data_IF_005873750767
#
_entry.id   IF_005873750767
#
_cell.length_a   1.000
_cell.length_b   1.000
_cell.length_c   1.000
_cell.angle_alpha   90.00
_cell.angle_beta   90.00
_cell.angle_gamma   90.00
#
_symmetry.space_group_name_H-M   'P 1'
#
loop_
_entity.id
_entity.type
_entity.pdbx_description
1 polymer ?
#
# COMPACT_ATOMS: atom_id res chain seq x y z
N UNK A 1 -50.64 -59.26 -20.23
CA UNK A 1 -48.94 -59.72 -19.89
C UNK A 1 -48.87 -60.68 -18.89
N UNK A 2 -47.81 -61.74 -19.13
CA UNK A 2 -47.79 -62.95 -18.07
C UNK A 2 -48.23 -62.42 -16.28
N UNK A 3 -48.62 -63.52 -15.78
CA UNK A 3 -49.05 -63.24 -14.38
C UNK A 3 -47.14 -63.78 -13.87
N UNK A 4 -47.15 -63.35 -12.47
CA UNK A 4 -45.95 -63.18 -11.94
C UNK A 4 -45.97 -63.98 -10.87
N UNK A 5 -45.39 -64.93 -10.32
CA UNK A 5 -45.16 -65.23 -8.69
C UNK A 5 -44.35 -64.85 -8.10
N UNK A 6 -45.36 -64.70 -6.74
CA UNK A 6 -44.84 -64.03 -5.40
C UNK A 6 -44.96 -65.34 -4.00
N UNK A 7 -44.56 -64.99 -2.95
CA UNK A 7 -44.53 -66.21 -2.14
C UNK A 7 -42.98 -67.14 -2.15
N UNK A 8 -42.97 -67.77 -1.32
CA UNK A 8 -42.08 -69.25 -1.80
C UNK A 8 -40.44 -68.68 -1.99
N UNK A 9 -39.94 -67.77 -1.95
CA UNK A 9 -38.50 -67.43 -1.92
C UNK A 9 -37.76 -66.64 -0.74
N UNK A 10 -36.61 -67.07 -0.80
CA UNK A 10 -35.28 -66.84 0.13
C UNK A 10 -35.69 -65.12 0.57
N UNK A 11 -35.95 -64.25 0.21
CA UNK A 11 -36.28 -62.70 0.74
C UNK A 11 -37.60 -62.58 1.38
N UNK A 12 -38.58 -63.98 1.14
CA UNK A 12 -40.15 -63.61 2.09
C UNK A 12 -39.43 -64.43 3.63
N UNK A 13 -38.68 -64.46 4.05
CA UNK A 13 -38.17 -65.12 4.70
C UNK A 13 -38.08 -64.09 6.07
N UNK A 14 -39.27 -63.98 6.65
CA UNK A 14 -39.10 -63.31 8.28
C UNK A 14 -38.41 -64.16 9.09
N UNK A 15 -37.25 -63.74 9.70
CA UNK A 15 -36.15 -64.36 10.38
C UNK A 15 -37.48 -64.72 12.02
N UNK A 16 -37.18 -65.71 12.30
CA UNK A 16 -37.70 -65.93 13.56
C UNK A 16 -36.39 -65.54 15.12
N UNK A 17 -36.77 -64.50 15.70
CA UNK A 17 -35.96 -64.63 16.80
C UNK A 17 -37.02 -64.76 18.30
N UNK A 18 -36.82 -65.48 19.16
CA UNK A 18 -37.02 -65.82 20.37
C UNK A 18 -36.55 -64.18 20.73
N UNK A 19 -37.84 -63.30 21.58
CA UNK A 19 -37.77 -62.29 22.33
C UNK A 19 -38.59 -60.83 21.90
N UNK A 20 -39.60 -60.74 20.68
CA UNK A 20 -40.06 -59.77 20.14
C UNK A 20 -39.59 -58.72 19.17
N UNK A 21 -39.69 -59.13 17.62
CA UNK A 21 -39.13 -58.37 16.57
C UNK A 21 -40.22 -59.17 15.16
N UNK A 22 -40.15 -58.25 14.30
CA UNK A 22 -42.35 -58.30 13.92
C UNK A 22 -41.89 -59.25 12.96
N UNK A 23 -42.98 -60.20 12.74
CA UNK A 23 -43.01 -61.37 11.71
C UNK A 23 -44.92 -61.36 11.37
N UNK A 24 -45.17 -62.59 10.23
CA UNK A 24 -46.54 -62.89 10.01
C UNK A 24 -45.82 -64.39 10.82
N UNK A 25 -47.37 -64.18 11.88
CA UNK A 25 -47.51 -65.64 12.43
C UNK A 25 -48.12 -66.63 11.48
N UNK A 26 -47.95 -67.76 12.40
CA UNK A 26 -48.48 -69.11 11.54
C UNK A 26 -49.67 -69.00 11.33
N UNK A 27 -50.28 -69.59 10.60
CA UNK A 27 -51.51 -69.25 9.71
C UNK A 27 -52.37 -68.18 9.74
N UNK A 28 -51.76 -67.25 9.43
CA UNK A 28 -52.02 -65.48 9.45
C UNK A 28 -52.71 -65.61 7.96
N UNK A 29 -54.18 -64.56 7.51
CA UNK A 29 -54.21 -64.54 6.41
C UNK A 29 -53.88 -63.12 6.01
N UNK A 30 -53.12 -63.08 4.43
CA UNK A 30 -52.55 -62.18 4.37
C UNK A 30 -53.22 -61.65 2.96
N UNK A 31 -53.07 -60.44 2.94
CA UNK A 31 -53.62 -59.69 1.56
C UNK A 31 -52.83 -59.07 0.57
N UNK A 32 -53.05 -58.88 -0.33
CA UNK A 32 -52.54 -57.97 -1.29
C UNK A 32 -52.72 -56.81 -1.64
N UNK A 33 -52.42 -55.48 -1.80
CA UNK A 33 -52.63 -53.86 -1.67
C UNK A 33 -51.82 -53.41 -2.75
N UNK A 34 -52.39 -52.70 -3.84
CA UNK A 34 -51.50 -51.47 -4.56
C UNK A 34 -50.95 -50.13 -3.50
N UNK A 35 -51.20 -50.20 -2.80
CA UNK A 35 -50.55 -49.01 -1.63
C UNK A 35 -50.14 -49.70 -0.44
N UNK A 36 -48.90 -49.27 0.34
CA UNK A 36 -48.44 -49.60 1.63
C UNK A 36 -49.58 -48.28 3.02
N UNK A 37 -50.21 -47.94 2.54
CA UNK A 37 -51.85 -47.57 2.96
C UNK A 37 -52.28 -46.63 2.75
N UNK A 38 -54.09 -47.20 2.61
CA UNK A 38 -55.30 -47.05 2.00
C UNK A 38 -55.02 -47.67 0.12
N UNK A 39 -55.77 -48.50 0.05
CA UNK A 39 -55.65 -48.93 -1.12
C UNK A 39 -56.95 -49.58 -1.40
N UNK A 40 -56.12 -50.43 -3.51
CA UNK A 40 -57.40 -51.23 -3.56
C UNK A 40 -56.92 -52.39 -3.26
N UNK A 41 -57.52 -53.56 -2.72
CA UNK A 41 -57.01 -55.37 -2.39
C UNK A 41 -56.88 -55.52 -3.76
N UNK A 42 -55.65 -56.50 -4.33
CA UNK A 42 -55.53 -57.11 -5.16
C UNK A 42 -56.46 -58.98 -4.85
N UNK A 43 -57.72 -58.59 -5.24
CA UNK A 43 -58.84 -59.76 -5.42
C UNK A 43 -58.05 -61.06 -6.60
N UNK A 44 -57.85 -60.33 -7.47
CA UNK A 44 -57.35 -61.33 -8.63
C UNK A 44 -56.03 -62.28 -8.74
N UNK A 45 -56.09 -63.00 -7.18
CA UNK A 45 -54.89 -63.88 -7.38
C UNK A 45 -55.21 -65.43 -7.69
N UNK A 46 -54.06 -66.32 -7.64
CA UNK A 46 -54.29 -67.12 -8.05
C UNK A 46 -53.53 -68.67 -6.92
N UNK A 47 -53.68 -69.38 -6.61
CA UNK A 47 -52.85 -70.02 -5.19
C UNK A 47 -52.18 -70.90 -6.55
N UNK A 48 -51.22 -72.00 -5.90
CA UNK A 48 -50.33 -72.62 -6.37
C UNK A 48 -51.02 -73.66 -7.29
N UNK A 49 -51.97 -74.08 -6.86
CA UNK A 49 -52.61 -75.05 -8.14
C UNK A 49 -53.61 -74.56 -9.07
N UNK A 50 -53.15 -72.68 -9.20
CA UNK A 50 -54.04 -72.14 -10.07
C UNK A 50 -55.48 -71.84 -9.73
N UNK A 51 -56.21 -72.35 -8.39
CA UNK A 51 -57.09 -71.64 -8.18
C UNK A 51 -57.32 -70.38 -7.78
N UNK A 52 -58.48 -69.77 -7.82
CA UNK A 52 -58.72 -68.44 -7.79
C UNK A 52 -58.83 -68.18 -6.49
N UNK A 53 -58.01 -67.14 -5.42
CA UNK A 53 -57.83 -66.88 -4.20
C UNK A 53 -57.64 -65.10 -4.39
N UNK A 54 -58.22 -64.58 -2.82
CA UNK A 54 -58.05 -63.05 -2.45
C UNK A 54 -57.37 -62.94 -1.61
N UNK A 55 -56.48 -64.06 -1.11
CA UNK A 55 -55.82 -63.65 0.32
C UNK A 55 -55.12 -65.56 0.34
N UNK A 56 -53.54 -65.33 1.18
CA UNK A 56 -53.28 -66.47 1.19
C UNK A 56 -52.65 -66.66 2.88
N UNK A 57 -52.58 -67.75 3.12
CA UNK A 57 -52.32 -68.07 4.58
C UNK A 57 -50.74 -68.55 4.42
N UNK A 58 -50.34 -67.98 6.00
CA UNK A 58 -48.91 -68.40 6.12
C UNK A 58 -48.51 -69.73 6.62
N UNK A 59 -47.85 -70.26 6.26
CA UNK A 59 -47.44 -72.24 7.05
C UNK A 59 -47.06 -71.66 8.37
N UNK A 60 -47.09 -72.77 9.06
CA UNK A 60 -46.62 -72.97 10.32
C UNK A 60 -45.41 -72.24 10.68
N UNK A 61 -44.61 -71.98 10.08
CA UNK A 61 -43.16 -71.12 10.36
C UNK A 61 -43.87 -69.67 10.09
N UNK A 62 -44.69 -69.55 9.68
CA UNK A 62 -45.17 -67.82 8.89
C UNK A 62 -44.72 -67.31 7.71
N UNK A 63 -44.16 -68.70 7.04
CA UNK A 63 -43.90 -68.17 5.49
C UNK A 63 -45.45 -68.16 4.56
N UNK A 64 -45.05 -67.15 3.65
CA UNK A 64 -46.09 -67.51 2.65
C UNK A 64 -45.68 -68.33 1.47
N UNK A 65 -47.24 -69.15 1.04
CA UNK A 65 -47.07 -69.88 -0.35
C UNK A 65 -46.97 -69.00 -1.42
N UNK A 66 -46.01 -70.24 -2.26
CA UNK A 66 -46.21 -69.49 -3.87
C UNK A 66 -47.93 -68.93 -4.04
N UNK A 67 -47.68 -68.06 -4.61
CA UNK A 67 -49.21 -67.06 -5.04
C UNK A 67 -48.90 -66.30 -6.37
N UNK A 68 -49.79 -66.57 -7.38
CA UNK A 68 -49.66 -65.81 -8.50
C UNK A 68 -50.63 -64.69 -8.12
N UNK A 69 -49.59 -63.47 -8.70
CA UNK A 69 -50.56 -61.97 -8.90
C UNK A 69 -51.09 -61.71 -9.58
N UNK A 70 -52.13 -60.28 -10.19
CA UNK A 70 -52.65 -59.92 -11.08
C UNK A 70 -51.24 -60.18 -12.62
N UNK A 71 -52.22 -60.07 -13.44
CA UNK A 71 -51.28 -59.65 -15.09
C UNK A 71 -50.19 -58.52 -14.90
N UNK A 72 -48.88 -58.80 -15.50
CA UNK A 72 -48.68 -57.37 -15.51
C UNK A 72 -47.97 -56.52 -13.83
N UNK A 73 -48.36 -57.13 -12.68
CA UNK A 73 -47.15 -56.82 -11.49
C UNK A 73 -46.39 -57.13 -11.12
N UNK A 74 -45.45 -56.24 -10.47
CA UNK A 74 -44.12 -57.20 -10.39
C UNK A 74 -43.92 -57.08 -8.81
N UNK A 75 -45.00 -56.06 -8.32
CA UNK A 75 -44.73 -55.98 -6.80
C UNK A 75 -45.82 -55.71 -6.41
N UNK A 76 -46.34 -56.20 -4.94
CA UNK A 76 -47.49 -55.62 -4.29
C UNK A 76 -47.42 -55.54 -2.89
N UNK A 77 -48.44 -54.66 -2.02
CA UNK A 77 -48.22 -54.61 -0.69
C UNK A 77 -48.84 -55.61 0.22
N UNK A 78 -47.75 -56.58 0.89
CA UNK A 78 -48.43 -57.62 1.66
C UNK A 78 -49.12 -57.20 2.79
N UNK A 79 -50.47 -57.89 3.72
CA UNK A 79 -51.07 -56.85 4.83
C UNK A 79 -51.35 -58.37 5.67
N UNK A 80 -50.76 -58.35 6.82
CA UNK A 80 -51.02 -59.19 7.74
C UNK A 80 -51.96 -58.80 9.18
N UNK A 81 -52.64 -58.10 9.51
CA UNK A 81 -52.96 -57.55 10.23
C UNK A 81 -52.55 -56.58 11.29
N UNK A 82 -51.01 -56.48 10.94
CA UNK A 82 -50.21 -55.44 11.68
C UNK A 82 -50.29 -53.64 11.19
N UNK A 83 -49.70 -53.25 11.91
CA UNK A 83 -49.67 -51.42 11.80
C UNK A 83 -49.00 -50.69 10.78
N UNK A 84 -48.59 -52.03 9.64
CA UNK A 84 -48.27 -51.18 8.01
C UNK A 84 -47.80 -52.85 7.23
N UNK A 85 -48.15 -52.68 5.88
CA UNK A 85 -48.19 -53.48 4.98
C UNK A 85 -46.51 -53.65 4.87
N UNK A 86 -46.22 -54.81 3.97
CA UNK A 86 -44.78 -54.84 3.58
C UNK A 86 -44.78 -55.06 2.06
N UNK A 87 -43.56 -54.45 1.35
CA UNK A 87 -43.43 -54.52 0.25
C UNK A 87 -42.99 -55.72 -0.35
N UNK A 88 -43.70 -56.51 -1.16
CA UNK A 88 -43.06 -57.81 -1.91
C UNK A 88 -43.08 -57.68 -3.35
N UNK A 89 -41.84 -58.37 -3.84
CA UNK A 89 -41.50 -58.25 -4.97
C UNK A 89 -41.74 -59.98 -6.05
N UNK A 90 -42.18 -60.29 -7.31
CA UNK A 90 -42.10 -61.12 -7.73
C UNK A 90 -40.78 -61.99 -8.28
N UNK A 91 -40.78 -63.25 -8.18
CA UNK A 91 -39.52 -64.37 -8.07
C UNK A 91 -38.87 -64.28 -8.69
N UNK A 92 -38.94 -63.72 -10.36
CA UNK A 92 -39.07 -63.83 -11.44
C UNK A 92 -39.33 -62.82 -12.54
N UNK A 93 -39.08 -61.55 -12.16
CA UNK A 93 -38.49 -60.76 -13.06
C UNK A 93 -37.25 -59.70 -12.58
N UNK A 94 -36.39 -59.86 -11.68
CA UNK A 94 -35.56 -58.82 -11.24
C UNK A 94 -33.97 -59.20 -11.63
N UNK A 95 -33.78 -60.67 -12.23
CA UNK A 95 -32.08 -60.38 -12.67
C UNK A 95 -31.97 -60.86 -13.66
N UNK A 96 -31.03 -59.91 -15.05
CA UNK A 96 -31.09 -60.73 -16.23
C UNK A 96 -30.52 -61.77 -16.09
N UNK A 97 -29.98 -62.52 -17.26
CA UNK A 97 -29.33 -64.04 -17.33
C UNK A 97 -27.62 -63.75 -17.63
N UNK A 98 -27.61 -64.75 -16.53
CA UNK A 98 -26.04 -64.55 -16.65
C UNK A 98 -25.21 -64.63 -18.01
N UNK A 99 -24.27 -63.64 -17.38
CA UNK A 99 -23.61 -63.65 -18.93
C UNK A 99 -23.29 -64.86 -19.53
N UNK A 100 -22.80 -64.81 -20.32
CA UNK A 100 -22.03 -66.08 -21.30
C UNK A 100 -20.46 -66.55 -20.55
N UNK A 101 -19.99 -67.95 -20.53
CA UNK A 101 -19.15 -67.63 -20.26
C UNK A 101 -17.61 -67.94 -20.49
N UNK A 102 -16.86 -66.59 -19.99
CA UNK A 102 -15.45 -65.89 -20.59
C UNK A 102 -16.13 -64.64 -20.82
N UNK A 103 -17.22 -63.58 -20.76
CA UNK A 103 -17.77 -62.26 -20.37
C UNK A 103 -16.88 -61.76 -19.83
N UNK A 104 -16.13 -60.59 -20.59
CA UNK A 104 -14.77 -59.63 -19.85
C UNK A 104 -15.72 -57.98 -19.72
N UNK A 105 -14.96 -57.52 -18.94
CA UNK A 105 -15.25 -55.78 -18.84
C UNK A 105 -14.09 -55.09 -19.58
N UNK A 106 -14.10 -54.21 -20.40
CA UNK A 106 -12.78 -53.58 -21.26
C UNK A 106 -12.63 -51.71 -20.81
N UNK A 107 -11.73 -51.76 -20.66
CA UNK A 107 -11.20 -50.14 -20.61
C UNK A 107 -11.08 -49.72 -21.58
N UNK A 108 -10.92 -47.81 -22.27
CA UNK A 108 -10.19 -47.61 -22.90
C UNK A 108 -10.69 -46.16 -23.31
N UNK A 109 -10.27 -45.22 -24.30
CA UNK A 109 -10.48 -44.38 -24.71
C UNK A 109 -10.90 -44.45 -26.29
N UNK A 110 -12.03 -43.62 -26.72
CA UNK A 110 -12.83 -43.43 -27.66
C UNK A 110 -13.75 -44.93 -28.12
N UNK A 111 -14.60 -44.94 -29.14
CA UNK A 111 -15.39 -46.04 -29.46
C UNK A 111 -14.63 -47.60 -29.25
N UNK A 112 -15.68 -48.63 -28.99
CA UNK A 112 -14.54 -50.11 -29.09
C UNK A 112 -14.32 -50.46 -30.23
N UNK A 113 -15.28 -50.12 -31.00
CA UNK A 113 -14.70 -50.55 -32.68
C UNK A 113 -13.14 -50.01 -33.11
N UNK A 114 -12.47 -48.56 -32.64
CA UNK A 114 -11.33 -47.99 -32.50
C UNK A 114 -10.33 -48.78 -31.76
N UNK A 115 -10.74 -50.35 -30.88
CA UNK A 115 -9.68 -51.01 -30.04
C UNK A 115 -9.51 -52.14 -30.75
N UNK A 116 -8.37 -52.68 -30.80
CA UNK A 116 -7.87 -54.47 -31.04
C UNK A 116 -8.40 -54.67 -29.94
N UNK A 117 -9.79 -55.35 -29.52
CA UNK A 117 -10.31 -56.32 -28.79
C UNK A 117 -10.85 -57.36 -29.59
N UNK A 118 -10.60 -58.48 -28.56
CA UNK A 118 -11.57 -60.00 -28.98
C UNK A 118 -12.52 -60.47 -28.59
N UNK A 119 -13.76 -59.35 -28.54
CA UNK A 119 -14.70 -59.66 -27.36
C UNK A 119 -15.62 -61.18 -27.77
N UNK A 120 -16.60 -61.47 -26.70
CA UNK A 120 -17.52 -62.11 -27.09
C UNK A 120 -18.75 -61.66 -26.44
N UNK A 121 -20.02 -62.65 -26.95
CA UNK A 121 -21.54 -62.24 -26.96
C UNK A 121 -21.16 -61.76 -25.18
N UNK A 122 -21.78 -60.46 -24.74
CA UNK A 122 -22.09 -60.32 -22.99
C UNK A 122 -20.96 -59.49 -22.77
N UNK A 123 -19.63 -59.38 -23.53
CA UNK A 123 -18.72 -58.02 -22.64
C UNK A 123 -19.07 -56.81 -23.05
N UNK A 124 -18.75 -56.42 -22.06
CA UNK A 124 -18.96 -54.43 -21.65
C UNK A 124 -17.51 -53.47 -21.95
N UNK A 125 -17.75 -52.51 -22.40
CA UNK A 125 -16.56 -51.57 -22.32
C UNK A 125 -17.35 -50.41 -22.20
N UNK A 126 -15.98 -49.94 -21.41
CA UNK A 126 -16.31 -48.05 -20.75
C UNK A 126 -15.62 -47.06 -21.48
N UNK A 127 -15.82 -46.40 -22.25
CA UNK A 127 -15.02 -45.26 -22.48
C UNK A 127 -14.72 -44.68 -21.63
N UNK A 128 -13.53 -44.58 -21.40
CA UNK A 128 -13.32 -43.55 -20.16
C UNK A 128 -12.59 -42.13 -20.48
N UNK A 129 -12.69 -41.78 -21.78
CA UNK A 129 -12.64 -40.43 -22.02
C UNK A 129 -14.16 -39.49 -21.82
N UNK A 130 -15.49 -40.18 -21.98
CA UNK A 130 -16.32 -39.72 -21.83
C UNK A 130 -17.25 -40.49 -20.96
N UNK A 131 -17.16 -41.52 -20.52
CA UNK A 131 -17.44 -42.10 -19.55
C UNK A 131 -19.01 -43.00 -20.50
N UNK A 132 -18.86 -43.46 -21.57
CA UNK A 132 -20.28 -44.11 -22.07
C UNK A 132 -19.78 -45.32 -21.95
N UNK A 133 -20.66 -46.49 -22.11
CA UNK A 133 -21.00 -47.47 -21.96
C UNK A 133 -21.13 -48.48 -22.89
N UNK A 134 -21.02 -49.48 -22.95
CA UNK A 134 -21.33 -50.06 -24.49
C UNK A 134 -21.56 -51.75 -24.18
N UNK A 135 -22.31 -52.99 -25.05
CA UNK A 135 -21.85 -54.06 -24.72
C UNK A 135 -22.24 -54.54 -26.36
N UNK A 136 -21.15 -55.50 -26.27
CA UNK A 136 -21.22 -56.86 -27.39
C UNK A 136 -22.26 -57.49 -27.64
N UNK A 137 -22.63 -57.54 -29.18
CA UNK A 137 -23.79 -58.25 -29.22
C UNK A 137 -23.59 -59.83 -30.26
N UNK A 138 -22.26 -59.93 -29.46
CA UNK A 138 -21.06 -60.99 -30.48
C UNK A 138 -20.98 -60.79 -31.71
N UNK A 139 -21.79 -59.73 -32.51
CA UNK A 139 -21.34 -59.33 -33.83
C UNK A 139 -20.36 -57.99 -33.68
N UNK A 140 -21.26 -56.77 -33.11
CA UNK A 140 -20.95 -55.16 -32.89
C UNK A 140 -21.41 -55.07 -31.31
N UNK A 141 -20.68 -54.22 -31.33
CA UNK A 141 -20.99 -52.87 -29.80
C UNK A 141 -21.87 -51.85 -29.72
N UNK A 142 -22.92 -52.21 -28.76
CA UNK A 142 -24.22 -51.33 -28.77
C UNK A 142 -23.67 -50.22 -27.68
N UNK A 143 -24.03 -49.26 -27.55
CA UNK A 143 -23.63 -47.93 -26.80
C UNK A 143 -25.33 -48.13 -25.92
N UNK A 144 -25.25 -48.26 -24.31
CA UNK A 144 -26.04 -48.69 -23.49
C UNK A 144 -26.49 -47.23 -22.41
N UNK A 145 -25.16 -46.62 -22.25
CA UNK A 145 -25.76 -45.13 -21.55
C UNK A 145 -24.56 -44.70 -21.12
N UNK A 146 -24.45 -43.35 -21.26
CA UNK A 146 -23.48 -42.20 -20.41
C UNK A 146 -23.39 -42.65 -18.72
N UNK A 147 -22.31 -42.97 -18.16
CA UNK A 147 -22.03 -43.35 -16.65
C UNK A 147 -21.45 -41.98 -15.85
N UNK A 148 -21.25 -40.69 -16.70
CA UNK A 148 -20.74 -39.53 -16.43
C UNK A 148 -21.85 -38.82 -15.70
N UNK A 149 -22.11 -38.69 -14.56
CA UNK A 149 -23.44 -37.40 -14.22
C UNK A 149 -22.59 -35.67 -14.92
N UNK A 150 -23.95 -34.84 -15.15
CA UNK A 150 -23.79 -33.65 -15.70
C UNK A 150 -22.51 -32.71 -14.56
N UNK A 151 -22.01 -31.69 -14.91
CA UNK A 151 -20.64 -30.93 -14.91
C UNK A 151 -21.30 -30.62 -13.73
N UNK A 152 -20.87 -30.00 -12.53
CA UNK A 152 -21.22 -29.38 -11.16
C UNK A 152 -21.32 -27.54 -11.27
N UNK A 153 -22.15 -27.04 -11.18
CA UNK A 153 -21.89 -25.68 -11.16
C UNK A 153 -20.38 -25.02 -11.11
N UNK A 154 -20.41 -24.20 -11.44
CA UNK A 154 -18.76 -23.39 -11.79
C UNK A 154 -18.82 -22.44 -10.26
N UNK A 155 -17.73 -22.41 -9.52
CA UNK A 155 -17.86 -21.81 -8.35
C UNK A 155 -17.89 -20.47 -8.50
N UNK A 156 -18.12 -19.11 -7.72
CA UNK A 156 -18.35 -17.34 -8.08
C UNK A 156 -17.13 -16.70 -8.36
N UNK A 157 -16.14 -17.09 -7.62
CA UNK A 157 -14.70 -16.78 -7.71
C UNK A 157 -14.79 -15.39 -7.07
N UNK A 158 -15.88 -14.53 -6.07
CA UNK A 158 -16.06 -14.02 -5.46
C UNK A 158 -14.94 -14.19 -3.79
N UNK A 159 -14.62 -12.69 -3.39
CA UNK A 159 -14.78 -12.67 -2.23
C UNK A 159 -15.53 -12.66 -0.89
N UNK A 160 -16.14 -13.08 -0.59
CA UNK A 160 -17.18 -13.60 -0.14
C UNK A 160 -17.07 -12.89 1.56
N UNK A 161 -16.28 -12.49 2.21
CA UNK A 161 -15.91 -12.04 3.44
C UNK A 161 -14.77 -11.10 3.73
N UNK A 162 -14.43 -10.19 3.50
CA UNK A 162 -13.44 -8.92 4.30
C UNK A 162 -13.41 -8.20 5.38
N UNK A 163 -12.99 -9.10 6.98
CA UNK A 163 -13.23 -7.88 8.06
C UNK A 163 -14.35 -8.21 8.27
N UNK A 164 -14.94 -9.19 8.63
CA UNK A 164 -16.86 -9.25 8.50
C UNK A 164 -17.63 -8.44 8.34
N UNK A 165 -17.05 -8.15 6.77
CA UNK A 165 -17.92 -7.45 5.66
C UNK A 165 -18.69 -8.79 4.88
N UNK A 166 -20.03 -9.08 4.69
CA UNK A 166 -19.60 -9.96 3.47
C UNK A 166 -20.92 -9.32 2.44
N UNK A 167 -20.93 -10.13 1.42
CA UNK A 167 -21.47 -9.50 0.14
C UNK A 167 -20.74 -8.59 -0.69
N UNK A 168 -21.62 -7.59 -1.46
CA UNK A 168 -20.47 -6.14 -1.62
C UNK A 168 -20.06 -5.46 -1.04
N UNK A 169 -18.50 -5.79 -0.73
CA UNK A 169 -17.98 -5.34 0.03
C UNK A 169 -17.41 -4.16 -0.27
N UNK A 170 -17.66 -2.89 0.77
CA UNK A 170 -16.94 -1.46 0.63
C UNK A 170 -15.83 -1.79 1.85
N UNK A 171 -14.79 -1.35 1.59
CA UNK A 171 -13.65 -0.89 2.69
C UNK A 171 -13.58 0.25 2.65
N UNK A 172 -13.53 0.94 3.95
CA UNK A 172 -13.03 2.70 4.38
C UNK A 172 -11.79 2.16 4.97
N UNK A 173 -11.36 3.39 5.22
CA UNK A 173 -9.86 3.63 5.43
C UNK A 173 -9.72 2.50 6.95
N UNK A 174 -10.98 2.73 7.62
CA UNK A 174 -11.06 2.56 9.03
C UNK A 174 -11.26 0.93 9.27
N UNK A 175 -11.29 -0.11 7.93
CA UNK A 175 -11.63 -1.22 7.79
C UNK A 175 -10.07 -1.70 7.98
N UNK A 176 -9.41 -1.14 7.58
CA UNK A 176 -8.13 -1.55 6.98
C UNK A 176 -6.79 -0.69 7.41
N UNK A 177 -7.47 -0.37 9.01
CA UNK A 177 -6.70 0.77 9.71
C UNK A 177 -5.47 1.53 8.80
N UNK A 178 -6.14 2.18 7.62
CA UNK A 178 -5.65 3.27 6.70
C UNK A 178 -5.62 4.53 7.16
N UNK A 179 -4.91 5.35 6.92
CA UNK A 179 -5.23 6.82 6.80
C UNK A 179 -6.04 7.79 5.68
N UNK A 180 -7.03 8.06 5.78
CA UNK A 180 -7.95 8.89 5.31
C UNK A 180 -7.33 9.30 4.19
N UNK A 181 -7.71 9.36 2.88
CA UNK A 181 -7.17 10.14 2.06
C UNK A 181 -7.23 12.21 2.51
N UNK A 182 -8.54 12.20 3.00
CA UNK A 182 -8.73 13.38 3.24
C UNK A 182 -8.05 13.92 4.60
N UNK A 183 -7.57 13.23 5.65
CA UNK A 183 -6.30 13.26 6.43
C UNK A 183 -5.24 13.59 5.79
N UNK A 184 -4.89 13.11 4.63
CA UNK A 184 -3.40 13.10 4.23
C UNK A 184 -3.06 14.61 4.08
N UNK A 185 -2.20 15.70 4.65
CA UNK A 185 -1.77 16.92 4.10
C UNK A 185 -2.62 17.85 4.22
N UNK A 186 -3.43 17.30 4.98
CA UNK A 186 -4.71 18.35 5.94
C UNK A 186 -4.15 18.91 6.70
N UNK A 187 -4.63 20.31 7.41
CA UNK A 187 -4.28 20.99 8.63
C UNK A 187 -5.31 20.23 9.67
N UNK A 188 -4.37 19.68 10.44
CA UNK A 188 -4.67 19.02 11.84
C UNK A 188 -5.57 17.24 11.63
N UNK A 189 -4.50 16.57 10.22
CA UNK A 189 -4.39 15.82 9.60
C UNK A 189 -2.49 15.04 9.47
N UNK A 190 -2.46 14.21 8.76
CA UNK A 190 -1.11 13.48 8.91
C UNK A 190 -0.51 13.86 7.85
N UNK A 191 0.94 14.33 8.51
CA UNK A 191 2.18 15.36 7.19
C UNK A 191 2.39 13.88 6.20
N UNK A 192 3.03 14.55 5.16
CA UNK A 192 3.17 13.97 3.98
C UNK A 192 5.00 13.81 4.43
N UNK A 193 5.69 12.80 4.03
CA UNK A 193 6.74 12.26 3.41
C UNK A 193 7.49 12.51 2.13
N UNK A 194 8.52 13.73 1.97
CA UNK A 194 9.12 14.03 0.40
C UNK A 194 10.10 12.66 0.02
N UNK A 195 10.29 12.17 -1.04
CA UNK A 195 11.23 10.72 -1.49
C UNK A 195 12.18 10.76 -0.76
N UNK A 196 12.74 11.65 0.49
CA UNK A 196 13.80 11.19 1.58
C UNK A 196 13.35 10.87 2.37
N UNK A 197 12.13 11.27 2.81
CA UNK A 197 11.45 10.74 4.46
C UNK A 197 11.34 11.46 5.30
N UNK A 198 11.29 13.06 4.89
CA UNK A 198 10.71 13.80 5.54
C UNK A 198 9.87 14.46 5.39
N UNK A 199 8.85 15.46 6.25
CA UNK A 199 8.09 16.47 6.11
C UNK A 199 8.08 17.38 5.35
N UNK A 200 7.88 17.57 4.27
CA UNK A 200 7.88 18.92 3.63
C UNK A 200 8.14 20.37 4.18
N UNK A 201 8.73 20.88 3.83
CA UNK A 201 8.98 22.49 5.00
C UNK A 201 7.75 23.44 4.43
N UNK A 202 6.80 23.55 3.42
CA UNK A 202 5.58 23.61 3.61
C UNK A 202 4.69 23.19 4.02
N UNK A 203 4.69 22.17 5.48
CA UNK A 203 3.28 21.43 5.85
C UNK A 203 4.51 21.73 7.46
N UNK A 204 5.41 22.77 7.59
CA UNK A 204 6.09 23.13 9.04
C UNK A 204 5.76 24.06 9.39
N UNK A 205 5.40 24.51 10.38
CA UNK A 205 4.83 25.63 10.45
C UNK A 205 6.09 26.88 10.27
N UNK A 206 6.31 27.86 10.19
CA UNK A 206 7.38 28.40 10.31
C UNK A 206 8.33 28.89 11.01
N UNK A 207 9.71 28.58 11.40
CA UNK A 207 10.39 28.74 12.74
C UNK A 207 9.73 29.65 13.74
N UNK A 208 9.15 28.94 14.90
CA UNK A 208 8.98 30.14 16.18
C UNK A 208 9.35 31.35 16.57
N UNK A 209 9.05 32.34 16.23
CA UNK A 209 9.91 33.50 16.78
C UNK A 209 10.62 32.81 18.16
N UNK A 210 11.38 32.25 18.69
CA UNK A 210 12.05 32.12 19.85
C UNK A 210 11.86 33.46 21.10
N UNK A 211 11.01 33.33 21.67
CA UNK A 211 10.71 34.04 22.64
C UNK A 211 11.85 34.51 23.43
N UNK A 212 11.96 35.80 23.44
CA UNK A 212 12.94 36.38 24.17
C UNK A 212 14.44 36.46 23.24
N UNK A 213 14.70 35.91 21.98
CA UNK A 213 15.93 36.09 21.14
C UNK A 213 15.11 37.43 19.94
N UNK A 214 15.94 38.29 19.68
CA UNK A 214 16.32 39.11 18.43
C UNK A 214 16.41 37.87 17.09
N UNK A 215 15.96 38.46 16.01
CA UNK A 215 15.98 37.56 15.10
C UNK A 215 16.40 38.19 13.77
N UNK A 216 17.08 37.64 12.63
CA UNK A 216 17.07 38.51 11.70
C UNK A 216 15.83 39.30 11.17
N UNK A 217 14.72 38.62 11.18
CA UNK A 217 13.69 39.16 10.47
C UNK A 217 13.10 40.58 11.30
N UNK A 218 13.39 40.26 12.63
CA UNK A 218 12.72 41.64 13.34
C UNK A 218 13.26 42.54 13.12
N UNK A 219 14.47 42.77 12.17
CA UNK A 219 15.30 44.00 11.75
C UNK A 219 14.73 43.80 10.04
N UNK A 220 13.81 43.21 9.91
CA UNK A 220 13.70 43.23 7.95
C UNK A 220 14.96 42.66 7.68
N UNK A 221 15.52 41.25 8.24
CA UNK A 221 16.79 40.93 7.93
C UNK A 221 16.16 38.95 7.21
N UNK A 222 17.41 38.77 6.29
CA UNK A 222 16.89 37.11 6.05
C UNK A 222 18.24 36.37 6.50
N UNK A 223 19.32 36.91 7.01
CA UNK A 223 20.43 36.87 7.67
C UNK A 223 21.14 37.69 7.97
N UNK A 224 21.97 37.51 9.19
CA UNK A 224 23.48 38.46 9.74
C UNK A 224 24.09 37.66 10.25
N UNK A 225 25.52 38.46 10.33
CA UNK A 225 26.64 37.72 10.80
C UNK A 225 26.83 37.33 12.36
N UNK A 226 26.23 38.06 12.65
CA UNK A 226 26.10 37.93 14.58
C UNK A 226 24.89 38.99 14.97
N UNK A 227 24.25 38.67 16.23
CA UNK A 227 23.76 39.53 17.54
C UNK A 227 24.83 40.76 18.05
N UNK A 228 24.18 42.14 17.78
CA UNK A 228 24.96 42.96 18.01
C UNK A 228 24.93 43.44 19.17
N UNK A 229 25.60 42.97 20.16
CA UNK A 229 25.83 42.98 21.66
C UNK A 229 25.81 44.38 22.02
N UNK A 230 25.47 44.72 23.47
CA UNK A 230 25.48 45.93 23.97
C UNK A 230 26.85 46.62 24.37
N UNK A 231 27.92 44.84 24.43
CA UNK A 231 29.29 45.44 24.28
C UNK A 231 29.79 45.35 22.95
N UNK A 232 29.25 45.53 21.40
CA UNK A 232 30.02 45.97 20.50
C UNK A 232 30.42 47.89 20.87
N UNK A 233 31.77 48.07 20.55
CA UNK A 233 32.33 49.00 20.25
C UNK A 233 31.90 50.19 19.72
N UNK A 234 31.62 51.33 20.43
CA UNK A 234 31.38 52.37 20.41
C UNK A 234 32.04 53.69 20.57
N UNK A 235 32.49 54.16 19.80
CA UNK A 235 32.04 54.27 18.28
C UNK A 235 32.91 53.05 17.96
N UNK A 236 32.11 52.78 16.74
CA UNK A 236 32.39 51.36 15.90
C UNK A 236 34.00 50.93 15.51
N UNK A 237 34.37 50.41 14.57
CA UNK A 237 35.90 50.34 14.03
C UNK A 237 35.75 50.80 12.70
N UNK A 238 37.05 51.43 12.58
CA UNK A 238 37.13 51.89 11.14
C UNK A 238 38.31 50.86 9.86
N UNK A 239 38.00 51.13 8.82
CA UNK A 239 38.80 50.22 7.72
C UNK A 239 40.01 50.79 8.06
N UNK A 240 40.86 49.96 8.34
CA UNK A 240 42.46 50.30 8.66
C UNK A 240 43.32 50.72 7.95
N UNK A 241 42.97 50.48 6.67
CA UNK A 241 43.61 50.99 5.54
C UNK A 241 42.94 50.65 4.07
N UNK A 242 43.14 52.20 3.55
CA UNK A 242 42.64 52.38 2.20
C UNK A 242 42.38 51.34 1.12
N UNK A 243 41.19 50.92 0.37
CA UNK A 243 41.16 50.24 -0.82
C UNK A 243 41.43 48.11 -0.22
N UNK A 244 40.83 48.04 1.55
CA UNK A 244 40.94 46.72 1.31
C UNK A 244 39.41 46.01 1.28
N UNK A 245 39.33 44.78 1.02
CA UNK A 245 38.13 43.88 0.81
C UNK A 245 37.73 43.45 1.92
N UNK A 246 36.20 43.32 2.66
CA UNK A 246 36.38 42.71 3.96
C UNK A 246 34.86 42.02 3.63
N UNK A 247 35.20 40.17 3.56
CA UNK A 247 33.99 39.50 3.78
C UNK A 247 33.53 39.28 4.81
N UNK A 248 32.37 39.28 5.12
CA UNK A 248 31.47 38.87 6.51
C UNK A 248 30.72 37.77 6.14
N UNK A 249 30.77 36.37 6.55
CA UNK A 249 30.14 35.67 6.64
C UNK A 249 28.51 36.03 6.74
N UNK A 250 28.05 35.27 6.43
CA UNK A 250 26.25 35.71 6.84
C UNK A 250 25.51 34.30 6.28
N UNK A 251 24.92 33.70 7.71
CA UNK A 251 24.40 32.35 7.15
C UNK A 251 22.47 33.02 6.13
N UNK A 252 22.05 31.82 5.37
CA UNK A 252 20.80 32.46 4.56
C UNK A 252 20.04 31.01 5.15
N UNK A 253 19.25 31.04 5.72
CA UNK A 253 18.90 29.54 6.35
C UNK A 253 17.48 29.32 5.10
N UNK A 254 16.84 29.66 3.99
CA UNK A 254 15.77 29.89 3.51
C UNK A 254 16.48 30.51 2.27
N UNK A 255 16.10 30.09 1.58
CA UNK A 255 16.43 30.33 -0.43
C UNK A 255 15.51 31.41 -0.78
N UNK A 256 16.25 32.60 -1.43
CA UNK A 256 15.57 34.59 -1.41
C UNK A 256 16.18 34.98 -2.06
N UNK A 257 15.29 35.56 -2.69
CA UNK A 257 15.41 36.89 -3.86
C UNK A 257 16.35 37.78 -2.88
N UNK A 258 17.42 37.76 -3.25
CA UNK A 258 18.54 39.12 -2.30
C UNK A 258 18.61 40.53 -3.52
N UNK A 259 17.59 41.17 -2.46
CA UNK A 259 17.88 42.87 -3.19
C UNK A 259 18.92 43.89 -2.85
N UNK A 260 19.22 43.75 -1.53
CA UNK A 260 19.77 44.40 -0.50
C UNK A 260 20.59 43.50 0.07
N UNK A 261 21.88 44.41 0.51
CA UNK A 261 22.45 43.97 2.21
C UNK A 261 22.69 45.47 3.09
N UNK A 262 22.86 45.02 4.37
CA UNK A 262 22.64 45.21 5.59
C UNK A 262 23.92 45.34 6.09
N UNK A 263 24.30 47.04 6.56
CA UNK A 263 25.83 47.25 7.03
C UNK A 263 25.16 48.17 8.61
N UNK A 264 25.76 48.20 9.20
CA UNK A 264 25.47 49.01 10.58
C UNK A 264 26.49 50.04 11.13
N UNK A 265 26.06 51.24 10.53
CA UNK A 265 26.65 52.31 10.87
C UNK A 265 26.85 52.78 12.64
N UNK A 266 28.10 53.01 12.90
CA UNK A 266 28.39 53.86 14.62
C UNK A 266 28.90 55.21 14.47
N UNK A 267 28.95 56.13 13.74
CA UNK A 267 29.76 57.16 13.83
C UNK A 267 30.21 57.85 12.68
N UNK A 268 29.90 59.60 12.01
CA UNK A 268 30.46 60.23 11.86
C UNK A 268 29.64 61.72 11.35
N UNK A 269 30.07 62.78 10.89
CA UNK A 269 29.48 64.17 10.66
C UNK A 269 29.80 63.78 9.29
N UNK A 270 28.63 63.25 8.33
CA UNK A 270 28.35 63.01 6.88
C UNK A 270 29.49 63.20 5.61
N UNK A 271 29.39 61.51 5.22
CA UNK A 271 30.49 61.19 4.27
C UNK A 271 31.41 62.18 3.92
N UNK A 272 32.72 61.23 5.35
CA UNK A 272 34.04 62.21 5.15
C UNK A 272 34.66 62.75 3.58
N UNK A 273 35.40 63.88 3.88
CA UNK A 273 35.76 64.27 2.29
C UNK A 273 36.80 63.27 1.82
N UNK A 274 37.41 62.53 2.25
CA UNK A 274 38.29 61.63 2.07
C UNK A 274 37.72 60.34 1.54
N UNK A 275 36.52 59.68 2.08
CA UNK A 275 35.75 58.53 1.70
C UNK A 275 35.74 59.02 0.11
N UNK A 276 35.94 58.11 -0.64
CA UNK A 276 36.14 58.35 -2.37
C UNK A 276 35.18 57.17 -2.98
N UNK A 277 35.10 55.80 -2.31
CA UNK A 277 34.44 55.06 -2.89
C UNK A 277 34.07 54.05 -1.64
N UNK A 278 32.44 53.53 -2.35
CA UNK A 278 32.17 52.06 -1.23
C UNK A 278 31.12 51.18 -1.65
N UNK A 279 31.36 50.39 -2.28
CA UNK A 279 31.37 49.05 -2.94
C UNK A 279 30.81 48.31 -1.55
N UNK A 280 29.42 47.67 -2.44
CA UNK A 280 29.25 46.29 -1.39
C UNK A 280 29.15 45.25 -2.33
N UNK A 281 29.00 43.91 -1.83
CA UNK A 281 28.32 42.76 -2.98
C UNK A 281 27.91 41.69 -1.88
N UNK A 282 27.71 40.07 -2.74
CA UNK A 282 27.90 39.26 -2.15
C UNK A 282 28.44 38.18 -2.78
N UNK A 283 29.18 37.29 -2.27
CA UNK A 283 29.58 36.33 -2.71
C UNK A 283 29.42 34.92 -2.22
N UNK A 284 29.42 34.11 -3.36
CA UNK A 284 29.04 32.62 -2.19
C UNK A 284 30.34 32.17 -1.82
N UNK A 285 30.32 30.77 -0.83
CA UNK A 285 30.97 30.20 0.14
C UNK A 285 32.36 29.98 -0.74
N UNK A 286 32.33 29.88 -2.16
CA UNK A 286 33.91 29.37 -3.19
C UNK A 286 34.05 31.18 -3.34
N UNK A 287 34.26 32.13 -2.73
CA UNK A 287 34.33 33.56 -3.13
C UNK A 287 34.27 33.86 -4.85
N UNK A 288 32.92 33.34 -5.33
CA UNK A 288 32.17 33.79 -6.64
C UNK A 288 31.19 34.91 -6.26
N UNK A 289 31.64 36.22 -7.32
CA UNK A 289 30.64 37.30 -6.78
C UNK A 289 29.28 36.70 -7.27
N UNK A 290 28.41 36.74 -6.41
CA UNK A 290 26.52 36.80 -7.14
C UNK A 290 26.22 38.04 -7.08
N UNK A 291 26.32 39.07 -6.85
CA UNK A 291 25.92 40.24 -6.78
C UNK A 291 26.36 41.29 -6.65
N UNK A 292 26.74 42.70 -6.65
CA UNK A 292 27.19 43.84 -6.45
C UNK A 292 26.45 45.19 -6.23
N UNK A 293 26.73 46.55 -5.85
CA UNK A 293 26.16 47.83 -5.48
C UNK A 293 26.46 48.22 -6.95
N UNK A 294 25.31 49.18 -7.24
CA UNK A 294 25.32 49.62 -8.77
C UNK A 294 26.28 51.29 -8.18
N UNK A 295 27.60 51.05 -8.65
CA UNK A 295 28.51 52.06 -8.14
C UNK A 295 28.85 52.40 -7.27
N UNK A 296 29.02 53.54 -6.57
CA UNK A 296 29.64 54.21 -5.65
C UNK A 296 28.31 54.30 -4.71
N UNK A 297 28.47 53.65 -3.11
CA UNK A 297 27.32 53.64 -2.28
C UNK A 297 27.64 54.94 -1.23
N UNK A 298 28.76 55.70 -1.45
CA UNK A 298 28.92 56.81 -0.16
C UNK A 298 28.15 57.60 0.24
N UNK A 299 27.11 58.29 -0.82
CA UNK A 299 25.87 58.64 -0.54
C UNK A 299 24.60 58.10 0.58
N UNK A 300 24.58 57.15 0.34
CA UNK A 300 23.98 56.27 1.19
C UNK A 300 24.53 55.81 2.81
N UNK A 301 25.58 56.58 2.97
CA UNK A 301 26.20 55.92 4.78
C UNK A 301 25.54 57.36 5.14
N UNK A 302 24.57 57.54 5.96
CA UNK A 302 24.14 58.40 6.67
C UNK A 302 25.02 58.79 8.02
N UNK A 303 25.25 60.48 8.10
CA UNK A 303 25.92 60.51 9.60
C UNK A 303 25.09 60.47 10.63
N UNK A 304 26.04 59.68 11.83
CA UNK A 304 25.09 58.86 12.78
C UNK A 304 25.72 59.55 14.21
N UNK A 305 25.61 60.23 14.80
CA UNK A 305 25.78 60.62 16.40
C UNK A 305 25.51 60.22 17.27
N UNK A 306 24.15 59.14 17.64
CA UNK A 306 23.81 58.97 18.57
C UNK A 306 24.35 57.23 19.10
N UNK A 307 23.88 57.27 20.14
CA UNK A 307 24.28 55.72 21.33
C UNK A 307 23.28 54.62 19.89
N UNK A 308 24.32 53.77 20.12
CA UNK A 308 23.73 52.83 19.26
C UNK A 308 23.38 52.66 18.02
N UNK A 309 24.63 53.59 17.10
CA UNK A 309 24.35 54.13 15.47
C UNK A 309 23.45 53.60 14.60
N UNK A 310 23.15 53.22 13.29
CA UNK A 310 22.30 53.37 12.62
C UNK A 310 22.21 52.05 11.37
N UNK A 311 21.63 51.26 11.35
CA UNK A 311 21.31 49.81 10.28
C UNK A 311 20.69 50.75 9.28
N UNK A 312 21.67 50.50 8.08
CA UNK A 312 21.84 50.63 6.53
C UNK A 312 21.47 49.89 5.74
N UNK A 313 20.29 49.89 4.85
CA UNK A 313 20.20 48.85 3.55
C UNK A 313 20.36 49.14 2.20
N UNK A 314 21.35 48.72 1.32
CA UNK A 314 21.93 48.90 0.29
C UNK A 314 21.57 47.96 -0.90
N UNK A 315 21.17 49.04 -1.65
CA UNK A 315 20.55 48.26 -2.66
C UNK A 315 21.49 47.72 -3.77
N UNK A 316 21.36 46.12 -4.71
CA UNK A 316 22.49 45.77 -5.15
C UNK A 316 22.14 45.84 -6.55
N UNK A 317 22.58 46.14 -7.51
CA UNK A 317 22.60 46.37 -8.92
C UNK A 317 20.96 45.48 -9.41
N UNK A 318 21.25 44.60 -9.12
CA UNK A 318 19.92 43.64 -9.82
C UNK A 318 19.90 42.47 -8.51
N UNK A 319 18.45 42.41 -8.24
CA UNK A 319 18.37 41.01 -7.41
C UNK A 319 18.78 39.66 -7.81
N UNK A 320 19.19 39.22 -6.80
CA UNK A 320 19.61 38.04 -7.08
C UNK A 320 19.24 37.02 -6.13
N UNK A 321 18.56 35.44 -6.81
CA UNK A 321 18.08 34.30 -6.05
C UNK A 321 19.02 33.45 -5.28
N UNK A 322 19.59 33.41 -4.32
CA UNK A 322 20.39 32.62 -3.30
C UNK A 322 19.83 31.68 -2.83
N UNK A 323 20.48 30.25 -2.54
CA UNK A 323 19.89 29.30 -2.16
C UNK A 323 19.83 29.69 -0.55
N UNK A 324 19.43 28.22 0.22
CA UNK A 324 19.67 28.28 1.58
C UNK A 324 21.39 27.46 1.39
N UNK A 325 21.97 28.36 2.73
CA UNK A 325 23.66 28.54 1.95
C UNK A 325 24.32 29.51 2.71
N UNK A 326 26.25 29.59 2.82
CA UNK A 326 26.59 30.48 3.74
C UNK A 326 26.98 31.48 2.40
N UNK A 327 27.08 33.06 2.49
CA UNK A 327 27.42 33.69 2.00
C UNK A 327 28.59 34.40 2.48
N UNK A 328 29.16 35.49 1.71
CA UNK A 328 29.72 36.67 2.17
C UNK A 328 29.00 37.69 1.88
N UNK A 329 29.29 38.68 2.52
CA UNK A 329 28.81 40.55 2.41
C UNK A 329 29.99 40.91 2.13
N UNK A 330 29.88 41.67 1.16
CA UNK A 330 31.41 42.38 0.97
C UNK A 330 31.52 43.74 1.30
N UNK A 331 32.26 44.18 1.69
CA UNK A 331 32.15 45.94 2.16
C UNK A 331 33.77 45.91 1.31
N UNK A 332 34.10 47.55 0.50
CA UNK A 332 34.85 47.86 -0.02
C UNK A 332 34.56 49.63 0.17
N UNK A 333 35.74 49.77 1.67
CA UNK A 333 35.98 51.23 1.73
C UNK A 333 36.90 51.54 0.94
N UNK A 334 37.03 52.89 -0.05
CA UNK A 334 37.92 53.53 -0.29
C UNK A 334 37.76 54.96 0.12
N UNK A 335 39.24 55.37 0.71
CA UNK A 335 39.60 56.35 1.40
C UNK A 335 40.54 56.68 0.98
N UNK A 336 40.77 58.92 0.86
CA UNK A 336 42.37 59.09 0.27
C UNK A 336 43.25 59.48 1.79
N UNK A 337 42.70 59.75 2.53
CA UNK A 337 43.49 59.87 4.10
C UNK A 337 42.69 58.67 5.17
N UNK A 338 43.49 58.35 6.44
CA UNK A 338 42.84 57.63 7.46
C UNK A 338 42.21 58.47 8.35
N UNK A 339 42.24 59.79 8.75
CA UNK A 339 41.46 60.72 9.78
C UNK A 339 39.88 60.85 9.56
N UNK A 340 39.07 59.95 7.97
CA UNK A 340 37.75 60.16 8.10
C UNK A 340 37.34 59.53 7.17
N UNK A 341 37.18 58.11 8.04
CA UNK A 341 36.42 56.64 7.81
C UNK A 341 35.13 56.39 8.22
N UNK A 342 34.40 55.77 7.67
CA UNK A 342 33.05 55.53 7.79
C UNK A 342 33.49 54.24 9.57
N UNK A 343 32.94 54.72 10.77
CA UNK A 343 32.52 53.76 11.53
C UNK A 343 31.52 52.53 11.57
N UNK A 344 31.98 51.69 11.09
CA UNK A 344 31.06 50.74 11.15
C UNK A 344 30.79 49.91 12.41
N UNK A 345 30.07 48.95 13.03
CA UNK A 345 29.79 48.37 14.09
C UNK A 345 30.64 46.92 13.71
N UNK A 346 31.43 46.73 14.78
CA UNK A 346 32.17 45.47 14.30
C UNK A 346 32.54 44.56 16.12
N UNK A 347 32.80 43.46 16.20
CA UNK A 347 32.98 43.23 17.49
C UNK A 347 34.53 42.58 17.40
N UNK A 348 35.42 43.70 17.82
CA UNK A 348 36.94 43.13 18.26
C UNK A 348 36.89 41.87 19.85
N UNK A 349 37.09 40.98 19.57
CA UNK A 349 37.25 40.44 20.64
C UNK A 349 38.01 40.07 21.72
N UNK A 350 39.38 41.63 21.86
CA UNK A 350 39.64 42.10 22.95
C UNK A 350 39.98 43.40 22.62
N UNK A 351 40.37 44.00 24.33
CA UNK A 351 40.02 45.49 24.45
C UNK A 351 41.77 45.89 23.56
N UNK A 352 42.62 45.07 23.72
CA UNK A 352 43.89 45.66 22.87
C UNK A 352 45.08 44.69 21.76
N UNK A 353 44.27 44.04 21.33
CA UNK A 353 44.80 43.43 19.94
C UNK A 353 43.33 43.08 18.79
N UNK A 354 43.76 43.39 18.08
CA UNK A 354 42.49 43.39 16.92
C UNK A 354 42.68 42.05 16.19
N UNK A 355 42.75 40.45 16.23
CA UNK A 355 42.38 39.70 16.27
C UNK A 355 41.68 38.88 16.27
N UNK A 356 41.02 38.61 14.73
CA UNK A 356 39.28 38.13 15.65
C UNK A 356 39.50 36.36 15.44
N UNK A 357 40.64 35.56 15.41
CA UNK A 357 40.64 34.36 15.08
C UNK A 357 39.90 34.17 13.88
N UNK A 358 40.25 33.82 12.41
CA UNK A 358 39.53 33.69 11.20
C UNK A 358 38.55 32.54 11.24
N UNK A 359 37.95 31.99 12.37
CA UNK A 359 37.96 30.92 12.76
C UNK A 359 36.42 30.37 11.72
N UNK A 360 37.03 29.28 11.16
CA UNK A 360 35.75 28.76 10.14
C UNK A 360 34.20 28.31 11.34
N UNK A 361 33.03 28.86 9.99
CA UNK A 361 32.07 28.76 10.49
C UNK A 361 31.45 26.86 10.10
N UNK A 362 31.91 26.75 9.52
CA UNK A 362 31.54 25.27 8.89
C UNK A 362 32.51 24.08 8.83
N UNK A 363 32.13 23.03 8.64
CA UNK A 363 33.09 22.13 8.24
C UNK A 363 33.60 21.98 6.91
N UNK A 364 32.96 22.97 6.01
CA UNK A 364 33.58 23.11 4.56
C UNK A 364 34.73 24.54 4.29
N UNK A 365 34.88 25.20 5.38
CA UNK A 365 35.88 25.90 5.36
C UNK A 365 35.43 27.32 5.36
N UNK A 366 34.35 27.74 5.40
CA UNK A 366 33.77 29.07 5.37
C UNK A 366 33.79 29.58 6.24
N UNK A 367 35.21 30.66 6.34
CA UNK A 367 35.45 31.41 7.41
C UNK A 367 34.16 32.58 7.45
N UNK A 368 34.00 33.18 9.15
CA UNK A 368 33.20 34.03 9.30
C UNK A 368 33.60 35.43 8.66
N UNK A 369 35.30 36.55 9.16
CA UNK A 369 35.55 37.33 8.72
C UNK A 369 36.88 36.89 7.88
N UNK A 370 37.01 37.79 6.67
CA UNK A 370 38.12 37.91 5.85
C UNK A 370 38.63 39.20 5.61
N UNK A 371 39.59 39.88 5.31
CA UNK A 371 40.51 40.51 5.16
C UNK A 371 41.20 40.53 4.06
N UNK A 372 41.40 41.21 2.35
CA UNK A 372 41.86 40.79 1.33
C UNK A 372 43.14 41.64 1.97
N UNK A 373 44.29 40.73 1.37
CA UNK A 373 46.09 41.00 1.51
C UNK A 373 45.96 42.02 0.56
N UNK A 374 45.36 42.57 -0.20
CA UNK A 374 45.59 43.26 -1.21
C UNK A 374 44.58 44.72 -0.67
N UNK A 375 45.14 45.93 -0.88
CA UNK A 375 45.12 47.12 -0.29
C UNK A 375 45.36 48.06 -0.48
N UNK A 376 44.59 47.87 -2.16
CA UNK A 376 44.51 48.69 -3.56
C UNK A 376 43.24 48.74 -4.37
N UNK A 377 42.38 47.99 -3.88
CA UNK A 377 41.53 47.52 -4.65
C UNK A 377 40.67 48.75 -4.59
N UNK A 378 39.80 48.80 -5.96
CA UNK A 378 38.93 49.58 -6.86
C UNK A 378 37.43 49.37 -7.08
N UNK A 379 37.61 47.97 -7.09
CA UNK A 379 36.38 47.81 -7.14
C UNK A 379 35.72 45.91 -6.47
N UNK A 380 35.20 45.61 -6.81
CA UNK A 380 34.55 44.15 -6.15
C UNK A 380 35.26 43.31 -7.09
N UNK A 381 36.05 42.79 -6.74
CA UNK A 381 36.94 41.43 -7.20
C UNK A 381 35.73 40.64 -8.23
N UNK A 382 36.01 40.32 -9.76
CA UNK A 382 35.42 39.13 -9.96
C UNK A 382 35.28 38.24 -9.87
N UNK A 383 34.08 36.94 -10.10
CA UNK A 383 34.49 35.62 -9.89
C UNK A 383 35.33 34.91 -10.58
N UNK A 384 36.05 34.07 -9.59
CA UNK A 384 36.97 33.10 -10.36
C UNK A 384 38.53 34.10 -10.10
N UNK A 385 38.89 35.44 -9.65
CA UNK A 385 39.59 36.06 -8.88
C UNK A 385 40.63 36.02 -7.40
N UNK A 386 39.48 35.75 -6.81
CA UNK A 386 39.72 35.67 -4.92
C UNK A 386 39.78 34.16 -4.82
N UNK A 387 40.76 33.49 -3.94
CA UNK A 387 40.86 32.14 -3.60
C UNK A 387 40.97 32.62 -1.65
N UNK A 388 41.06 31.16 -0.95
CA UNK A 388 41.17 31.80 -0.15
C UNK A 388 42.92 32.19 0.31
N UNK A 389 44.17 31.90 -0.46
CA UNK A 389 45.18 32.93 -0.36
C UNK A 389 45.40 34.24 -0.46
N UNK A 390 43.90 34.89 -0.92
CA UNK A 390 43.66 36.28 -1.60
C UNK A 390 43.52 36.77 -0.10
N UNK A 391 43.65 36.79 1.17
CA UNK A 391 43.30 36.88 2.69
C UNK A 391 43.84 36.50 3.60
N UNK A 392 44.16 37.86 4.17
CA UNK A 392 44.76 37.63 5.56
C UNK A 392 44.23 37.58 6.62
N UNK A 393 44.58 36.54 8.20
CA UNK A 393 43.27 37.17 9.09
C UNK A 393 42.72 38.84 9.22
N UNK A 394 41.09 37.91 9.47
CA UNK A 394 41.05 39.72 9.31
C UNK A 394 41.05 40.38 10.92
N UNK A 395 41.70 41.71 10.83
CA UNK A 395 42.12 42.33 12.25
C UNK A 395 40.24 42.93 12.65
N UNK A 396 39.30 43.22 11.74
CA UNK A 396 37.92 43.80 12.38
C UNK A 396 36.66 42.49 11.77
N UNK A 397 36.14 42.67 13.09
CA UNK A 397 34.92 41.78 12.74
C UNK A 397 33.54 42.76 12.14
N UNK A 398 33.38 42.81 11.10
CA UNK A 398 32.44 43.62 10.71
C UNK A 398 31.37 42.59 10.93
N UNK A 399 30.10 43.82 11.28
CA UNK A 399 28.54 43.69 11.34
C UNK A 399 27.93 43.50 9.68
N UNK A 400 27.00 42.91 9.25
CA UNK A 400 26.31 42.39 7.94
C UNK A 400 25.34 41.79 7.95
N UNK A 401 24.55 42.48 7.10
CA UNK A 401 23.55 41.28 7.33
C UNK A 401 23.00 41.31 5.28
N UNK A 402 21.72 40.34 5.18
CA UNK A 402 20.96 39.78 4.02
C UNK A 402 20.29 40.57 4.10
N UNK A 403 19.02 41.27 3.06
CA UNK A 403 17.97 41.69 3.46
C UNK A 403 16.93 40.74 2.50
#
# INVERSE_FOLDING_TARGET
>A
MARQTFGDGIADFVVQPTDGLWGVAAGTTVTFWNSSTDGEQYTDLLDPDGTPVTAVTSDDYGALPSVQGPEGILGMWADAGGGRRAWLYAQSGGRGLPGDPGAHWYFGTGEPEDSDLTPVAGDLYVDTSNGNLYSYTGTEWLYQTGLRGPEGPAGTGNVESVNGKTGDIVLTATDVGAIPAASKGAAGGVPDLDPTGKVPAEQLPAPPAVPGIWLPSDYGLAGWAYDLHAASRTPGDMPGQAQRLYLIGVPLRTAKTVSQVAIHVMGYDQSASTTTNVRFGIYDASFALRASSAGDQKAQLPAVHNIGGQMVKLNLSTGVSLSAGLYYVAILVKVSATTATPYLAATNWGATSTTSGAVAVSTGGVHRWLQSSATNLTALPASGTLTAASFTEATTCYWAGIV
#
